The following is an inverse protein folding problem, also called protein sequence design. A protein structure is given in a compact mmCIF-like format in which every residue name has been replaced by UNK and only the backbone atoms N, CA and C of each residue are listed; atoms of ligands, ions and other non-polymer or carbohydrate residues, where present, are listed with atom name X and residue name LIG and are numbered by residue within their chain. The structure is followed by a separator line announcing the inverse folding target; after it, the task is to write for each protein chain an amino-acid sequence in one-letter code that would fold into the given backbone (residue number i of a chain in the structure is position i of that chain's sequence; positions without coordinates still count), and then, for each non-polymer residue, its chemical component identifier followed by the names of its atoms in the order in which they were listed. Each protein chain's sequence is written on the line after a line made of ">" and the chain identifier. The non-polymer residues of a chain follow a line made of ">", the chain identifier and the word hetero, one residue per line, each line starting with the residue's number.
data_IF_188465138530
#
_entry.id   IF_188465138530
#
_cell.length_a   1.000
_cell.length_b   1.000
_cell.length_c   1.000
_cell.angle_alpha   90.00
_cell.angle_beta   90.00
_cell.angle_gamma   90.00
#
_symmetry.space_group_name_H-M   'P 1'
#
loop_
_entity.id
_entity.type
_entity.pdbx_description
1 polymer ?
#
# COMPACT_ATOMS: atom_id res chain seq x y z
N UNK A 1 13.29 -13.61 -16.49
CA UNK A 1 13.95 -12.06 -15.99
C UNK A 1 12.68 -11.61 -15.68
N UNK A 2 12.20 -11.16 -13.72
CA UNK A 2 11.11 -10.80 -13.54
C UNK A 2 11.67 -9.39 -13.70
N UNK A 3 11.00 -8.68 -14.50
CA UNK A 3 10.96 -6.92 -14.39
C UNK A 3 10.72 -6.67 -13.25
N UNK A 4 11.30 -5.82 -12.73
CA UNK A 4 10.89 -5.24 -11.12
C UNK A 4 10.11 -3.94 -11.64
N UNK A 5 8.49 -3.86 -11.44
CA UNK A 5 8.19 -2.70 -12.14
C UNK A 5 8.48 -1.37 -11.26
N UNK A 6 8.70 -1.45 -10.12
CA UNK A 6 8.82 -0.25 -9.50
C UNK A 6 10.45 0.33 -9.74
N UNK A 7 11.24 -0.28 -10.31
CA UNK A 7 13.01 0.06 -10.49
C UNK A 7 13.47 1.00 -11.76
N UNK A 8 12.45 0.56 -12.61
CA UNK A 8 12.53 1.14 -13.90
C UNK A 8 12.05 2.74 -14.09
N UNK A 9 11.71 3.22 -13.07
CA UNK A 9 11.43 4.86 -13.54
C UNK A 9 11.99 5.78 -13.15
N UNK A 10 13.13 5.52 -12.19
CA UNK A 10 14.18 6.82 -11.35
C UNK A 10 15.14 7.05 -12.99
N UNK A 11 15.70 6.52 -13.40
CA UNK A 11 16.57 6.66 -14.67
C UNK A 11 15.83 7.49 -15.99
N UNK A 12 14.67 6.82 -16.11
CA UNK A 12 14.08 7.64 -17.28
C UNK A 12 12.79 8.51 -17.44
N UNK A 13 12.81 9.18 -15.92
CA UNK A 13 11.91 10.53 -15.51
C UNK A 13 12.47 11.30 -14.75
N UNK A 14 13.73 11.69 -15.00
CA UNK A 14 14.22 12.91 -13.82
C UNK A 14 13.17 13.75 -13.40
N UNK A 15 12.74 13.88 -11.99
CA UNK A 15 12.46 15.08 -11.64
C UNK A 15 10.40 14.46 -11.07
N UNK A 16 10.39 13.30 -11.73
CA UNK A 16 8.58 12.80 -11.91
C UNK A 16 8.69 11.95 -10.56
N UNK A 17 9.31 11.71 -10.09
CA UNK A 17 9.96 10.77 -8.78
C UNK A 17 8.78 11.38 -7.49
N UNK A 18 9.32 12.53 -7.55
CA UNK A 18 8.50 13.00 -6.31
C UNK A 18 6.71 13.28 -6.33
N UNK A 19 6.14 13.64 -7.62
CA UNK A 19 5.07 13.44 -7.78
C UNK A 19 4.46 12.09 -8.11
N UNK A 20 5.36 10.90 -8.74
CA UNK A 20 4.92 9.88 -8.48
C UNK A 20 4.66 9.29 -7.19
N UNK A 21 5.59 9.87 -6.36
CA UNK A 21 5.70 9.10 -4.39
C UNK A 21 4.52 9.98 -3.89
N UNK A 22 4.48 11.45 -4.03
CA UNK A 22 3.45 11.79 -3.20
C UNK A 22 1.79 11.20 -3.62
N UNK A 23 1.67 10.74 -5.33
CA UNK A 23 0.48 10.23 -5.57
C UNK A 23 0.59 8.56 -5.01
N UNK A 24 1.55 8.23 -4.45
CA UNK A 24 0.86 6.66 -4.23
C UNK A 24 1.13 6.68 -2.51
N UNK A 25 1.79 7.89 -2.29
CA UNK A 25 1.27 8.30 -0.49
C UNK A 25 0.01 8.60 -0.37
N UNK A 26 -0.31 9.56 -1.15
CA UNK A 26 -1.74 10.09 -1.30
C UNK A 26 -2.77 8.74 -1.54
N UNK A 27 -2.35 7.82 -2.45
CA UNK A 27 -3.47 6.25 -2.99
C UNK A 27 -3.50 5.87 -1.32
N UNK A 28 -2.42 5.51 -0.62
CA UNK A 28 -2.22 4.88 0.69
C UNK A 28 -2.57 5.96 1.55
N UNK A 29 -2.77 7.12 1.54
CA UNK A 29 -3.45 8.31 3.29
C UNK A 29 -2.11 7.97 3.86
N UNK A 30 -0.71 7.94 3.37
CA UNK A 30 0.40 8.27 4.13
C UNK A 30 1.07 8.78 4.16
N UNK A 31 -0.09 10.62 3.82
CA UNK A 31 0.38 11.90 4.00
C UNK A 31 -0.72 12.45 5.02
N UNK A 32 -0.42 12.66 5.88
CA UNK A 32 -1.73 12.98 6.97
C UNK A 32 -1.52 14.84 6.86
N UNK A 33 -0.40 15.08 6.71
CA UNK A 33 -0.19 16.51 6.43
C UNK A 33 -0.75 17.39 4.87
N UNK A 34 -1.19 16.34 3.88
CA UNK A 34 -1.80 16.89 2.59
C UNK A 34 -3.29 16.87 3.31
N UNK A 35 -3.83 17.81 2.76
CA UNK A 35 -5.51 17.62 2.96
C UNK A 35 -6.03 16.35 1.83
N UNK A 36 -6.57 15.34 1.70
CA UNK A 36 -6.70 13.80 0.92
C UNK A 36 -7.56 14.77 -0.02
N UNK A 37 -8.41 15.50 0.12
CA UNK A 37 -9.08 16.31 -1.08
C UNK A 37 -8.54 16.94 -2.29
N UNK A 38 -6.79 17.03 -1.98
CA UNK A 38 -6.17 17.89 -3.14
C UNK A 38 -5.26 16.81 -3.85
N UNK A 39 -5.70 15.20 -3.68
CA UNK A 39 -4.88 14.37 -3.70
C UNK A 39 -5.61 13.93 -5.48
N UNK A 40 -4.40 13.90 -6.14
CA UNK A 40 -4.80 12.82 -7.12
C UNK A 40 -5.31 11.29 -7.26
N UNK A 41 -6.36 11.47 -6.73
CA UNK A 41 -7.59 9.75 -7.21
C UNK A 41 -7.51 9.16 -8.27
N UNK A 42 -6.97 9.52 -9.48
CA UNK A 42 -6.76 8.83 -10.70
C UNK A 42 -6.65 7.22 -10.92
N UNK A 43 -5.86 7.17 -9.77
CA UNK A 43 -5.50 5.87 -9.29
C UNK A 43 -6.23 4.75 -8.61
N UNK A 44 -7.70 5.33 -7.42
CA UNK A 44 -8.21 5.02 -6.74
C UNK A 44 -9.42 4.41 -7.04
N UNK A 45 -10.16 4.76 -8.54
CA UNK A 45 -10.80 3.64 -9.30
C UNK A 45 -10.30 3.04 -10.17
N UNK A 46 -9.02 2.98 -10.67
CA UNK A 46 -8.22 1.60 -11.13
C UNK A 46 -8.07 0.52 -10.19
N UNK A 47 -8.21 0.93 -9.07
CA UNK A 47 -7.42 -0.25 -8.12
C UNK A 47 -8.64 -0.95 -7.37
N UNK A 48 -9.75 0.12 -7.12
CA UNK A 48 -10.57 -0.12 -6.13
C UNK A 48 -10.61 0.52 -5.10
N UNK A 49 -9.29 1.23 -4.91
CA UNK A 49 -9.22 1.94 -3.07
C UNK A 49 -9.97 3.12 -2.87
N UNK A 50 -10.38 2.97 -1.72
CA UNK A 50 -11.36 3.90 -1.32
C UNK A 50 -13.07 3.37 -1.48
N UNK A 51 -13.46 3.06 -2.24
CA UNK A 51 -14.67 2.55 -2.77
C UNK A 51 -14.82 1.00 -1.89
N UNK A 52 -14.06 0.12 -2.66
CA UNK A 52 -14.24 -1.32 -2.33
C UNK A 52 -13.17 -1.76 -1.15
N UNK A 53 -12.27 -1.18 -1.26
CA UNK A 53 -11.11 -1.55 -0.61
C UNK A 53 -10.04 -0.30 0.05
N UNK A 54 -10.91 -0.37 1.34
CA UNK A 54 -10.47 1.09 2.64
C UNK A 54 -8.61 0.42 2.63
N UNK A 55 -7.78 1.44 2.58
CA UNK A 55 -6.63 0.83 2.53
C UNK A 55 -6.12 1.32 4.42
N UNK A 56 -6.90 1.87 5.04
CA UNK A 56 -7.19 1.05 6.86
C UNK A 56 -6.89 -0.03 6.88
N UNK A 57 -7.86 -1.03 6.13
CA UNK A 57 -7.60 -2.22 6.52
C UNK A 57 -6.24 -3.04 6.48
N UNK A 58 -5.73 -2.83 5.23
CA UNK A 58 -4.56 -3.54 5.09
C UNK A 58 -3.23 -2.82 6.15
N UNK A 59 -3.19 -1.87 6.57
CA UNK A 59 -2.86 -0.96 7.43
C UNK A 59 -2.90 -2.01 9.16
N UNK A 60 -4.09 -2.15 9.07
CA UNK A 60 -4.30 -2.68 10.36
C UNK A 60 -4.48 -3.80 10.72
N UNK A 61 -4.48 -4.83 9.54
CA UNK A 61 -3.93 -6.22 9.32
C UNK A 61 -2.63 -6.39 9.58
N UNK A 62 -1.58 -5.59 9.44
CA UNK A 62 -0.26 -5.62 9.02
C UNK A 62 0.57 -4.91 10.45
N UNK A 63 -0.51 -4.44 11.40
CA UNK A 63 0.15 -3.28 12.48
C UNK A 63 0.85 -2.33 12.05
N UNK A 64 0.71 -1.13 10.88
CA UNK A 64 1.18 -0.55 10.36
C UNK A 64 -0.01 0.84 11.05
N UNK A 65 0.92 2.02 12.14
CA UNK A 65 0.56 2.72 12.66
C UNK A 65 0.88 4.18 11.72
N UNK A 66 0.10 4.77 10.38
CA UNK A 66 0.43 5.54 9.87
C UNK A 66 0.50 6.76 10.57
N UNK A 67 -0.11 7.48 11.12
CA UNK A 67 0.13 8.83 11.94
C UNK A 67 1.06 8.88 12.99
N UNK A 68 1.23 7.77 13.75
CA UNK A 68 2.45 7.72 14.75
C UNK A 68 3.61 7.06 14.20
N UNK A 69 3.88 6.55 12.77
CA UNK A 69 5.16 6.63 12.08
C UNK A 69 5.57 5.18 12.81
N UNK A 70 4.83 4.04 13.07
CA UNK A 70 5.53 2.91 13.90
C UNK A 70 4.82 1.46 13.25
N UNK A 71 5.35 0.88 13.15
CA UNK A 71 5.20 -0.87 12.63
C UNK A 71 4.67 -1.60 13.98
N UNK A 72 4.49 -2.03 14.31
CA UNK A 72 4.46 -2.73 15.29
C UNK A 72 5.52 -4.36 15.35
N UNK A 73 5.57 -4.31 13.91
CA UNK A 73 6.45 -5.30 13.42
C UNK A 73 7.86 -4.97 12.47
N UNK A 74 9.04 -5.35 12.80
CA UNK A 74 9.55 -5.21 12.11
C UNK A 74 9.50 -5.16 10.54
N UNK A 75 9.11 -4.73 9.38
CA UNK A 75 8.63 -5.04 8.43
C UNK A 75 9.37 -6.20 7.49
N UNK A 76 10.17 -5.92 7.45
CA UNK A 76 11.69 -6.88 6.95
C UNK A 76 11.28 -8.30 7.90
N UNK A 77 11.46 -8.23 8.74
CA UNK A 77 11.55 -9.47 9.72
C UNK A 77 9.92 -10.20 9.55
N UNK A 78 9.10 -9.18 9.25
CA UNK A 78 7.75 -10.13 9.31
C UNK A 78 7.37 -10.50 7.93
N UNK A 79 7.99 -9.69 6.62
CA UNK A 79 7.96 -10.47 5.36
C UNK A 79 9.01 -11.93 5.36
N UNK A 80 10.14 -11.66 5.50
CA UNK A 80 10.91 -12.48 5.65
C UNK A 80 10.61 -14.00 6.32
N UNK A 81 9.85 -13.54 7.14
CA UNK A 81 9.49 -15.01 8.49
C UNK A 81 8.13 -15.90 8.10
N UNK A 82 7.51 -14.93 6.59
CA UNK A 82 6.27 -15.62 6.22
C UNK A 82 5.35 -15.28 7.42
N UNK A 83 5.78 -14.79 8.33
CA UNK A 83 4.40 -14.06 9.03
C UNK A 83 3.21 -13.47 8.18
N UNK A 84 3.63 -12.86 7.32
CA UNK A 84 3.08 -11.63 6.33
C UNK A 84 1.65 -12.64 5.19
N UNK A 85 2.13 -13.85 4.65
CA UNK A 85 1.47 -14.63 4.10
C UNK A 85 0.52 -15.66 5.39
N UNK A 86 1.29 -16.15 6.24
CA UNK A 86 0.33 -16.73 7.20
C UNK A 86 -1.07 -15.92 7.42
N UNK A 87 -0.53 -14.61 7.73
CA UNK A 87 -2.02 -13.55 8.44
C UNK A 87 -2.63 -13.74 7.16
N UNK A 88 -2.25 -13.65 6.02
CA UNK A 88 -2.84 -13.38 4.79
C UNK A 88 -3.87 -14.63 4.32
N UNK A 89 -3.40 -15.52 4.51
CA UNK A 89 -3.71 -16.69 3.67
C UNK A 89 -5.39 -16.90 4.91
N UNK A 90 -4.96 -16.64 6.27
CA UNK A 90 -6.36 -17.21 7.19
C UNK A 90 -7.39 -16.30 6.97
N UNK A 91 -7.48 -14.78 6.61
CA UNK A 91 -8.20 -13.70 5.97
C UNK A 91 -8.78 -14.36 4.59
N UNK A 92 -8.17 -15.04 3.92
CA UNK A 92 -8.20 -15.11 2.30
C UNK A 92 -9.44 -15.95 2.06
N UNK A 93 -10.24 -15.58 0.81
CA UNK A 93 -12.15 -15.50 0.96
C UNK A 93 -11.91 -16.96 0.11
N UNK A 94 -12.70 -17.82 0.77
CA UNK A 94 -13.16 -19.21 -0.12
C UNK A 94 -12.59 -19.39 -1.47
N UNK A 95 -12.71 -18.35 -2.50
CA UNK A 95 -12.68 -18.40 -4.02
C UNK A 95 -11.56 -18.05 -4.28
N UNK A 96 -10.34 -17.72 -3.10
CA UNK A 96 -8.96 -17.20 -2.80
C UNK A 96 -8.66 -15.62 -4.08
N UNK A 97 -10.24 -14.96 -4.26
CA UNK A 97 -9.88 -13.89 -4.67
C UNK A 97 -9.64 -12.55 -3.39
N UNK A 98 -8.68 -12.90 -3.08
CA UNK A 98 -9.31 -11.96 -2.15
C UNK A 98 -9.29 -12.00 -1.23
N UNK A 99 -9.22 -11.02 0.49
CA UNK A 99 -9.56 -11.06 1.75
C UNK A 99 -10.79 -10.87 1.84
N UNK A 100 -11.30 -11.54 3.15
CA UNK A 100 -12.57 -11.33 3.48
C UNK A 100 -12.31 -10.13 4.95
N UNK A 101 -12.85 -8.91 4.65
CA UNK A 101 -12.88 -8.19 5.76
C UNK A 101 -13.84 -7.83 6.60
#
# INVERSE_FOLDING_TARGET
>A
DIVNPFQEQVFTFPGKQSSSLYRLYGLLGMNPEIDPSTWDHRDEELYGVGEVRMASKFFSLYGIHVKERVVEQKLCDFVTSGNMQSLFTRNLRADGMGIDF
#
